data_IF_785060655101
#
_entry.id   IF_785060655101
#
_cell.length_a   1.000
_cell.length_b   1.000
_cell.length_c   1.000
_cell.angle_alpha   90.00
_cell.angle_beta   90.00
_cell.angle_gamma   90.00
#
_symmetry.space_group_name_H-M   'P 1'
#
loop_
_entity.id
_entity.type
_entity.pdbx_description
1 polymer ?
#
# COMPACT_ATOMS: atom_id res chain seq x y z
N UNK A 1 16.21 6.94 12.66
CA UNK A 1 16.57 7.74 11.50
C UNK A 1 15.50 8.98 11.74
N UNK A 2 16.75 10.38 12.51
CA UNK A 2 15.93 11.56 13.35
C UNK A 2 15.60 12.28 11.83
N UNK A 3 14.13 12.90 12.54
CA UNK A 3 13.61 14.07 11.30
C UNK A 3 14.22 15.50 11.38
N UNK A 4 15.45 15.70 10.65
CA UNK A 4 16.15 16.90 11.18
C UNK A 4 15.12 18.28 10.17
N UNK A 5 15.20 19.37 11.06
CA UNK A 5 14.44 20.53 10.04
C UNK A 5 15.10 20.31 8.74
N UNK A 6 16.18 20.75 8.14
CA UNK A 6 16.32 20.11 6.70
C UNK A 6 15.60 19.33 5.63
N UNK A 7 15.42 18.10 6.88
CA UNK A 7 15.07 17.24 6.10
C UNK A 7 12.92 17.25 5.85
N UNK A 8 12.69 18.12 6.90
CA UNK A 8 11.13 18.69 7.11
C UNK A 8 10.83 19.47 5.82
N UNK A 9 12.02 20.98 6.16
CA UNK A 9 12.53 21.76 5.00
C UNK A 9 12.05 20.86 3.87
N UNK A 10 12.78 20.38 3.31
CA UNK A 10 12.70 19.73 2.00
C UNK A 10 11.56 19.04 1.83
N UNK A 11 10.89 18.27 3.10
CA UNK A 11 9.49 17.60 2.32
C UNK A 11 8.57 18.71 2.13
N UNK A 12 8.11 19.51 3.23
CA UNK A 12 7.76 20.60 2.96
C UNK A 12 7.60 21.47 1.51
N UNK A 13 8.90 22.05 1.08
CA UNK A 13 9.33 22.63 -0.33
C UNK A 13 8.74 21.42 -1.61
N UNK A 14 8.79 20.40 -1.24
CA UNK A 14 8.48 19.50 -2.13
C UNK A 14 7.26 19.07 -2.46
N UNK A 15 6.38 18.96 -1.46
CA UNK A 15 5.45 18.01 -0.97
C UNK A 15 4.50 19.51 -1.60
N UNK A 16 4.96 20.45 -1.36
CA UNK A 16 4.10 21.84 -2.02
C UNK A 16 4.16 22.40 -3.70
N UNK A 17 5.65 22.00 -3.97
CA UNK A 17 6.00 22.10 -5.33
C UNK A 17 5.13 20.73 -6.28
N UNK A 18 4.38 19.65 -5.39
CA UNK A 18 3.34 18.50 -5.63
C UNK A 18 4.29 17.37 -5.57
N UNK A 19 5.34 16.92 -5.38
CA UNK A 19 6.13 15.62 -5.64
C UNK A 19 5.45 14.62 -5.55
N UNK A 20 5.75 13.44 -5.36
CA UNK A 20 4.63 11.87 -4.88
C UNK A 20 5.92 12.02 -3.75
N UNK A 21 5.42 11.11 -2.21
CA UNK A 21 5.91 10.57 -1.59
C UNK A 21 6.63 9.77 -1.57
N UNK A 22 6.86 9.04 -3.03
CA UNK A 22 7.83 8.14 -3.89
C UNK A 22 9.02 8.99 -3.81
N UNK A 23 8.65 9.88 -4.79
CA UNK A 23 10.07 10.66 -5.28
C UNK A 23 10.65 11.57 -3.98
N UNK A 24 9.86 12.62 -2.95
CA UNK A 24 10.15 12.79 -1.84
C UNK A 24 11.53 11.89 -0.77
N UNK A 25 10.68 10.59 -0.73
CA UNK A 25 11.76 9.63 0.06
C UNK A 25 12.75 9.01 -0.92
N UNK A 26 13.09 9.51 -2.08
CA UNK A 26 13.74 9.30 -2.97
C UNK A 26 14.64 10.08 -2.74
N UNK A 27 14.26 11.39 -2.97
CA UNK A 27 15.16 12.77 -2.67
C UNK A 27 15.57 12.67 -1.13
N UNK A 28 15.20 12.88 -0.01
CA UNK A 28 15.75 12.75 0.90
C UNK A 28 16.84 11.30 1.83
N UNK A 29 16.58 9.96 0.60
CA UNK A 29 17.63 8.93 0.82
C UNK A 29 16.93 8.48 2.39
N UNK A 30 16.97 7.00 2.54
CA UNK A 30 17.12 6.18 3.78
C UNK A 30 15.57 6.66 4.48
N UNK A 31 14.73 7.37 4.31
CA UNK A 31 13.03 7.17 4.45
C UNK A 31 12.47 6.54 3.92
N UNK A 32 11.46 5.84 3.74
CA UNK A 32 10.69 5.23 2.89
C UNK A 32 9.25 6.17 2.82
N UNK A 33 8.58 5.80 1.65
CA UNK A 33 7.41 6.25 0.89
C UNK A 33 6.26 6.59 2.34
N UNK A 34 6.29 5.61 3.19
CA UNK A 34 5.28 5.42 4.31
C UNK A 34 5.92 6.47 5.61
N UNK A 35 7.09 6.59 5.64
CA UNK A 35 7.59 7.78 6.92
C UNK A 35 7.31 8.92 6.04
N UNK A 36 7.31 9.41 4.85
CA UNK A 36 7.70 11.02 4.22
C UNK A 36 5.65 11.01 4.22
N UNK A 37 4.82 10.12 4.46
CA UNK A 37 3.26 10.20 4.81
C UNK A 37 2.84 10.49 6.03
N UNK A 38 3.74 9.79 6.82
CA UNK A 38 3.21 9.78 7.82
C UNK A 38 3.81 11.19 8.86
N UNK A 39 4.94 11.73 8.35
CA UNK A 39 5.34 13.12 8.40
C UNK A 39 4.71 13.92 8.03
N UNK A 40 3.99 14.31 6.80
CA UNK A 40 3.42 15.02 6.37
C UNK A 40 2.20 15.06 7.20
N UNK A 41 1.47 14.63 7.29
CA UNK A 41 0.46 14.04 8.22
C UNK A 41 0.40 14.51 9.28
N UNK A 42 1.93 14.26 10.17
CA UNK A 42 1.96 15.48 11.41
C UNK A 42 2.24 16.79 11.44
N UNK A 43 2.47 17.12 10.33
CA UNK A 43 2.84 18.74 9.78
C UNK A 43 1.52 19.31 9.77
N UNK A 44 0.67 18.37 9.38
CA UNK A 44 -0.62 19.34 8.84
C UNK A 44 -0.53 19.08 7.32
N UNK A 45 0.11 18.81 6.55
CA UNK A 45 0.28 19.25 5.28
C UNK A 45 -1.28 18.60 4.39
N UNK A 46 -2.05 19.77 3.45
CA UNK A 46 -2.81 19.19 3.12
C UNK A 46 -2.73 18.04 2.10
N UNK A 47 -3.32 16.96 2.62
CA UNK A 47 -3.65 15.57 1.49
C UNK A 47 -3.59 16.29 0.27
N UNK A 48 -2.84 16.16 -0.66
CA UNK A 48 -3.33 16.22 -1.89
C UNK A 48 -4.98 15.06 -2.73
N UNK A 49 -5.88 15.61 -2.87
CA UNK A 49 -6.34 14.80 -3.63
C UNK A 49 -5.55 14.14 -4.99
N UNK A 50 -5.28 13.05 -4.69
CA UNK A 50 -4.55 12.29 -6.30
C UNK A 50 -4.83 12.67 -7.36
N UNK A 51 -4.35 12.98 -8.16
CA UNK A 51 -4.87 13.21 -9.55
C UNK A 51 -4.59 11.82 -10.34
N UNK A 52 -4.02 10.25 -9.45
CA UNK A 52 -4.28 9.30 -10.24
C UNK A 52 -5.85 8.29 -9.89
N UNK A 53 -6.55 9.12 -9.56
CA UNK A 53 -8.30 8.67 -9.60
C UNK A 53 -8.52 8.29 -10.74
N UNK A 54 -7.70 9.25 -11.84
CA UNK A 54 -8.18 8.72 -13.40
C UNK A 54 -7.69 7.96 -14.27
N UNK A 55 -6.57 7.19 -13.70
CA UNK A 55 -5.81 6.19 -14.28
C UNK A 55 -5.72 4.79 -13.73
N UNK A 56 -6.18 4.50 -12.12
CA UNK A 56 -5.66 3.30 -11.40
C UNK A 56 -7.17 2.63 -11.27
N UNK A 57 -8.08 3.16 -11.24
CA UNK A 57 -9.55 2.48 -11.19
C UNK A 57 -9.77 1.41 -12.42
N UNK A 58 -9.11 1.71 -13.41
CA UNK A 58 -9.58 0.54 -14.53
C UNK A 58 -8.55 -0.44 -14.15
N UNK A 59 -6.94 -0.67 -13.70
CA UNK A 59 -6.12 -1.23 -13.26
C UNK A 59 -6.15 -2.38 -12.56
N UNK A 60 -6.81 -2.10 -11.31
CA UNK A 60 -7.36 -2.82 -10.08
C UNK A 60 -8.33 -3.64 -10.01
N UNK A 61 -9.21 -3.30 -10.87
CA UNK A 61 -10.67 -4.56 -10.99
C UNK A 61 -10.30 -5.48 -12.35
N UNK A 62 -8.96 -5.24 -13.01
CA UNK A 62 -8.56 -6.66 -13.80
C UNK A 62 -8.86 -7.84 -12.59
N UNK A 63 -7.24 -7.20 -11.61
CA UNK A 63 -6.65 -8.33 -11.02
C UNK A 63 -7.53 -8.93 -10.06
N UNK A 64 -8.03 -8.33 -9.81
CA UNK A 64 -9.78 -8.96 -8.66
C UNK A 64 -10.45 -10.61 -9.09
N UNK A 65 -10.66 -10.11 -10.00
CA UNK A 65 -11.63 -11.21 -10.77
C UNK A 65 -11.05 -12.48 -11.22
N UNK A 66 -9.59 -12.77 -11.37
CA UNK A 66 -8.45 -13.67 -11.83
C UNK A 66 -8.24 -14.84 -10.70
N UNK A 67 -8.18 -14.69 -8.74
CA UNK A 67 -8.84 -15.41 -7.82
C UNK A 67 -9.44 -16.12 -7.27
N UNK A 68 -10.44 -15.81 -7.83
CA UNK A 68 -11.78 -16.92 -7.44
C UNK A 68 -12.03 -18.01 -8.19
N UNK A 69 -11.52 -18.89 -8.20
CA UNK A 69 -11.61 -20.60 -7.87
C UNK A 69 -10.27 -21.22 -8.59
N UNK A 70 -10.07 -22.59 -8.04
CA UNK A 70 -11.46 -23.13 -6.97
C UNK A 70 -10.17 -23.35 -5.59
N UNK A 71 -10.96 -23.54 -4.24
CA UNK A 71 -10.83 -24.31 -3.50
C UNK A 71 -10.85 -25.62 -3.86
N UNK A 72 -10.31 -26.76 -3.36
CA UNK A 72 -10.26 -28.54 -3.80
C UNK A 72 -10.46 -28.64 -2.31
N UNK A 73 -11.49 -28.75 -1.53
CA UNK A 73 -11.93 -29.27 -0.41
C UNK A 73 -12.74 -30.46 -0.67
N UNK A 74 -12.35 -31.33 -1.14
CA UNK A 74 -12.63 -33.19 -1.30
C UNK A 74 -12.77 -33.30 0.37
N UNK A 75 -14.19 -32.98 1.28
CA UNK A 75 -14.78 -33.77 1.91
C UNK A 75 -13.85 -34.60 3.16
N UNK A 76 -14.04 -35.23 4.37
CA UNK A 76 -13.59 -36.19 5.27
C UNK A 76 -13.96 -37.28 4.67
N UNK A 77 -13.00 -38.30 4.25
CA UNK A 77 -13.59 -39.39 4.22
C UNK A 77 -13.64 -40.07 5.67
N UNK A 78 -15.10 -40.03 6.43
CA UNK A 78 -15.05 -40.97 7.17
C UNK A 78 -14.97 -42.53 7.11
N UNK A 79 -13.42 -42.96 7.14
CA UNK A 79 -13.20 -44.45 7.34
C UNK A 79 -14.33 -45.06 8.68
N UNK A 80 -15.79 -45.71 8.12
CA UNK A 80 -16.14 -45.95 8.89
C UNK A 80 -15.45 -48.07 8.38
N UNK A 81 -14.56 -48.43 8.98
CA UNK A 81 -14.56 -50.05 9.31
C UNK A 81 -15.79 -50.63 8.99
N UNK A 82 -15.88 -51.45 8.28
CA UNK A 82 -17.06 -52.69 8.10
C UNK A 82 -17.03 -53.36 9.30
N UNK A 83 -17.75 -54.03 10.25
CA UNK A 83 -18.26 -55.00 11.22
C UNK A 83 -17.56 -56.33 10.74
N UNK A 84 -16.95 -57.28 11.15
CA UNK A 84 -16.52 -58.72 10.62
C UNK A 84 -17.47 -59.60 10.95
N UNK A 85 -17.80 -61.02 10.79
CA UNK A 85 -19.27 -61.36 10.95
C UNK A 85 -19.50 -62.29 12.68
#
# INVERSE_FOLDING_TARGET
MSWTEERIDTLRKMWEGGQTASQIAEALGGVSRNAVIGKAHRLGLQSRPSPVVSKDAEAKAAAAAAAAKPAPAPEPVVAAPPPPP
#
